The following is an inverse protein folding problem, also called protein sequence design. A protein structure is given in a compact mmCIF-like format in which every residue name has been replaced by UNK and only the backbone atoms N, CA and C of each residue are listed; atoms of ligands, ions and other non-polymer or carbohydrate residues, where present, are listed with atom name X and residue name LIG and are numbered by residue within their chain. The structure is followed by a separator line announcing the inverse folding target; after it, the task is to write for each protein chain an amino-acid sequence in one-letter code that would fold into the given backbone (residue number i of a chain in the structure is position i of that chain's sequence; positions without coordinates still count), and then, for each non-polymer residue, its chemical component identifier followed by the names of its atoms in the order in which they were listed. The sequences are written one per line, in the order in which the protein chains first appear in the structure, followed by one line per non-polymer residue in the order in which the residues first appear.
data_IF_456286808324
#
_entry.id   IF_456286808324
#
_cell.length_a   1.000
_cell.length_b   1.000
_cell.length_c   1.000
_cell.angle_alpha   90.00
_cell.angle_beta   90.00
_cell.angle_gamma   90.00
#
_symmetry.space_group_name_H-M   'P 1'
#
loop_
_entity.id
_entity.type
_entity.pdbx_description
1 polymer ?
#
# COMPACT_ATOMS: atom_id res chain seq x y z
N UNK A 1 -3.50 -29.85 -11.81
CA UNK A 1 -4.90 -29.11 -11.38
C UNK A 1 -4.38 -29.54 -9.79
N UNK A 2 -4.39 -28.16 -8.96
CA UNK A 2 -4.24 -27.98 -7.77
C UNK A 2 -5.21 -26.50 -7.88
N UNK A 3 -6.38 -26.43 -7.66
CA UNK A 3 -7.46 -25.33 -7.16
C UNK A 3 -6.62 -24.86 -5.76
N UNK A 4 -6.62 -23.60 -5.74
CA UNK A 4 -6.63 -23.14 -4.63
C UNK A 4 -7.34 -22.74 -4.12
N UNK A 5 -8.34 -23.31 -3.29
CA UNK A 5 -9.74 -23.05 -2.87
C UNK A 5 -10.33 -21.58 -2.96
N UNK A 6 -10.91 -20.91 -3.13
CA UNK A 6 -11.76 -20.08 -2.30
C UNK A 6 -11.54 -20.29 -0.47
N UNK A 7 -10.29 -19.52 -0.32
CA UNK A 7 -9.91 -19.54 1.32
C UNK A 7 -11.12 -19.37 2.28
N UNK A 8 -11.75 -20.65 2.93
CA UNK A 8 -12.40 -20.33 3.73
C UNK A 8 -11.77 -19.35 5.02
N UNK A 9 -12.32 -17.81 4.62
CA UNK A 9 -12.33 -16.77 5.20
C UNK A 9 -13.35 -16.87 6.16
N UNK A 10 -14.05 -17.44 6.37
CA UNK A 10 -15.05 -17.45 7.87
C UNK A 10 -14.51 -18.07 9.00
N UNK A 11 -14.59 -17.49 10.02
CA UNK A 11 -13.61 -17.19 10.88
C UNK A 11 -12.41 -17.05 11.13
N UNK A 12 -11.60 -16.66 10.97
CA UNK A 12 -10.17 -15.93 10.86
C UNK A 12 -10.10 -14.69 11.11
N UNK A 13 -10.01 -14.26 12.40
CA UNK A 13 -10.05 -12.97 13.17
C UNK A 13 -8.89 -12.41 12.08
N UNK A 14 -9.17 -10.88 10.96
CA UNK A 14 -8.62 -10.41 10.12
C UNK A 14 -7.56 -9.49 11.05
N UNK A 15 -7.35 -9.27 12.49
CA UNK A 15 -6.07 -9.08 13.07
C UNK A 15 -5.33 -10.09 12.85
N UNK A 16 -5.33 -11.40 12.81
CA UNK A 16 -4.08 -12.54 12.74
C UNK A 16 -4.00 -12.79 11.46
N UNK A 17 -4.74 -12.32 10.59
CA UNK A 17 -3.95 -12.01 9.17
C UNK A 17 -3.05 -10.38 9.18
N UNK A 18 -3.32 -9.70 9.96
CA UNK A 18 -2.63 -8.26 9.39
C UNK A 18 -1.41 -8.86 10.46
N UNK A 19 -1.14 -9.67 11.38
CA UNK A 19 -0.28 -9.86 12.08
C UNK A 19 0.58 -11.01 11.24
N UNK A 20 -0.06 -12.18 11.18
CA UNK A 20 0.75 -12.80 10.09
C UNK A 20 1.87 -12.24 8.63
N UNK A 21 1.03 -11.24 8.07
CA UNK A 21 1.30 -10.76 7.07
C UNK A 21 2.56 -9.72 7.46
N UNK A 22 2.06 -8.51 8.43
CA UNK A 22 3.35 -8.17 9.21
C UNK A 22 4.72 -8.91 9.20
N UNK A 23 4.42 -10.07 10.62
CA UNK A 23 5.33 -11.01 10.47
C UNK A 23 6.50 -11.14 8.87
N UNK A 24 5.67 -12.06 8.01
CA UNK A 24 6.38 -12.36 7.11
C UNK A 24 7.02 -11.21 5.94
N UNK A 25 6.42 -9.82 5.92
CA UNK A 25 6.85 -9.08 5.39
C UNK A 25 8.02 -8.29 5.55
N UNK A 26 8.10 -8.49 7.56
CA UNK A 26 9.66 -8.33 7.96
C UNK A 26 11.03 -9.41 8.04
N UNK A 27 10.54 -10.34 7.22
CA UNK A 27 11.52 -11.73 7.33
C UNK A 27 12.27 -11.23 5.48
N UNK A 28 11.12 -10.57 4.40
CA UNK A 28 11.68 -10.11 3.37
C UNK A 28 13.18 -9.43 3.44
N UNK A 29 13.97 -9.17 2.44
CA UNK A 29 14.90 -7.75 2.22
C UNK A 29 14.06 -7.17 1.89
N UNK A 30 14.74 -5.69 1.90
CA UNK A 30 13.99 -4.42 1.47
C UNK A 30 13.67 -4.33 0.08
N UNK A 31 14.33 -5.09 -0.91
CA UNK A 31 14.17 -4.94 -2.54
C UNK A 31 12.74 -5.98 -2.49
N UNK A 32 12.93 -7.04 -1.80
CA UNK A 32 11.90 -8.16 -1.96
C UNK A 32 10.65 -7.40 -1.63
N UNK A 33 10.18 -6.75 -0.39
CA UNK A 33 9.17 -5.59 0.45
C UNK A 33 8.58 -4.90 -0.46
N UNK A 34 9.50 -4.34 -0.68
CA UNK A 34 9.34 -3.16 -1.75
C UNK A 34 8.73 -3.59 -3.48
N UNK A 35 9.13 -4.91 -4.04
CA UNK A 35 8.46 -5.48 -5.34
C UNK A 35 7.42 -5.78 -4.85
N UNK A 36 6.88 -6.20 -3.78
CA UNK A 36 5.32 -6.82 -2.69
C UNK A 36 4.48 -5.29 -2.73
N UNK A 37 5.12 -4.27 -2.76
CA UNK A 37 4.28 -3.10 -2.15
C UNK A 37 3.81 -2.71 -3.46
N UNK A 38 4.70 -2.63 -4.56
CA UNK A 38 4.25 -2.25 -5.67
C UNK A 38 3.56 -3.37 -6.74
N UNK A 39 3.71 -4.41 -6.41
CA UNK A 39 2.53 -4.91 -6.67
C UNK A 39 1.14 -4.86 -6.38
N UNK A 40 0.88 -4.42 -4.99
CA UNK A 40 -0.64 -4.39 -4.10
C UNK A 40 -0.86 -2.92 -4.61
N UNK A 41 -0.05 -1.79 -4.86
CA UNK A 41 -0.38 -0.86 -5.32
C UNK A 41 -0.57 -0.72 -6.52
N UNK A 42 -0.40 -1.27 -7.82
CA UNK A 42 -0.71 -1.61 -9.15
C UNK A 42 -2.09 -2.35 -8.54
N UNK A 43 -1.92 -3.42 -8.28
CA UNK A 43 -3.07 -4.03 -8.40
C UNK A 43 -4.84 -3.27 -7.40
N UNK A 44 -4.53 -2.46 -6.58
CA UNK A 44 -5.17 -1.66 -6.16
C UNK A 44 -5.72 -0.40 -7.26
N UNK A 45 -4.37 0.41 -7.51
CA UNK A 45 -4.96 1.66 -8.23
C UNK A 45 -5.98 0.93 -9.51
N UNK A 46 -5.75 -0.45 -10.06
CA UNK A 46 -6.68 -0.48 -11.21
C UNK A 46 -8.50 -0.78 -10.42
N UNK A 47 -8.36 -1.41 -9.03
CA UNK A 47 -9.60 -1.15 -8.73
C UNK A 47 -10.38 0.27 -8.66
N UNK A 48 -8.79 0.97 -8.60
CA UNK A 48 -9.65 2.98 -8.03
C UNK A 48 -10.09 3.31 -9.66
N UNK A 49 -9.79 2.51 -10.28
CA UNK A 49 -9.25 3.69 -12.35
C UNK A 49 -10.22 3.78 -12.73
N UNK A 50 -11.57 3.98 -12.47
CA UNK A 50 -13.03 3.86 -13.60
C UNK A 50 -13.16 5.18 -13.64
N UNK A 51 -13.19 6.46 -12.52
CA UNK A 51 -13.72 7.38 -12.08
C UNK A 51 -12.44 8.59 -12.10
N UNK A 52 -11.04 8.44 -11.86
CA UNK A 52 -9.88 9.02 -11.34
C UNK A 52 -9.51 9.92 -12.58
N UNK A 53 -9.26 11.21 -11.63
CA UNK A 53 -8.62 12.31 -12.56
C UNK A 53 -7.51 11.96 -13.25
N UNK A 54 -6.85 12.63 -14.46
CA UNK A 54 -5.38 12.26 -15.18
C UNK A 54 -4.64 12.68 -14.37
N UNK A 55 -4.60 14.11 -13.28
CA UNK A 55 -3.97 14.72 -12.14
C UNK A 55 -3.45 13.05 -10.92
N UNK A 56 -4.47 13.00 -10.40
CA UNK A 56 -4.74 11.64 -9.56
C UNK A 56 -3.96 10.61 -9.92
N UNK A 57 -3.88 10.18 -11.44
CA UNK A 57 -4.07 8.74 -11.60
C UNK A 57 -1.97 9.28 -12.06
N UNK A 58 -1.72 10.50 -12.24
CA UNK A 58 -0.41 10.96 -12.75
C UNK A 58 0.61 10.45 -11.38
N UNK A 59 0.42 11.54 -10.47
CA UNK A 59 0.39 11.17 -8.94
C UNK A 59 1.13 9.60 -8.42
N UNK A 60 0.05 8.79 -8.56
CA UNK A 60 0.07 7.35 -8.10
C UNK A 60 0.99 7.15 -9.09
N UNK A 61 1.37 7.17 -10.56
CA UNK A 61 2.01 6.91 -11.55
C UNK A 61 3.51 7.22 -10.48
N UNK A 62 3.77 8.08 -10.41
CA UNK A 62 4.87 8.79 -9.84
C UNK A 62 5.26 7.71 -8.57
N UNK A 63 4.62 7.89 -7.36
CA UNK A 63 4.73 6.89 -6.27
C UNK A 63 4.92 5.69 -6.29
N UNK A 64 4.36 4.70 -7.66
CA UNK A 64 4.71 3.55 -8.14
C UNK A 64 6.22 3.03 -8.49
N UNK A 65 6.56 4.39 -9.46
CA UNK A 65 7.50 4.72 -10.06
C UNK A 65 8.79 4.43 -9.50
N UNK A 66 8.81 5.37 -7.59
CA UNK A 66 9.72 5.40 -7.18
C UNK A 66 9.60 4.38 -5.99
N UNK A 67 8.83 3.64 -5.77
CA UNK A 67 8.96 1.81 -5.28
C UNK A 67 9.52 0.80 -5.82
N UNK A 68 9.60 1.24 -7.24
CA UNK A 68 9.95 0.44 -7.89
C UNK A 68 11.32 0.52 -8.26
N UNK A 69 11.53 1.87 -8.55
CA UNK A 69 13.14 2.46 -8.31
C UNK A 69 14.00 2.05 -7.09
N UNK A 70 13.29 1.99 -5.62
CA UNK A 70 14.21 1.60 -4.62
C UNK A 70 13.70 0.52 -4.29
N UNK A 71 13.25 -0.21 -5.30
CA UNK A 71 13.06 -1.90 -5.19
C UNK A 71 14.13 -2.40 -5.96
N UNK A 72 14.46 -1.24 -6.78
CA UNK A 72 15.69 -1.75 -7.73
C UNK A 72 17.42 -1.34 -7.03
N UNK A 73 17.18 -0.39 -6.26
CA UNK A 73 18.19 -0.09 -4.69
C UNK A 73 18.85 0.77 -5.58
N UNK A 74 17.76 1.53 -6.01
CA UNK A 74 18.15 3.26 -5.93
C UNK A 74 17.60 4.15 -4.82
N UNK A 75 18.51 5.32 -4.68
CA UNK A 75 18.31 6.56 -3.78
C UNK A 75 17.33 7.40 -4.12
N UNK A 76 15.51 7.34 -3.56
CA UNK A 76 15.23 7.90 -4.20
C UNK A 76 14.29 9.16 -3.08
N UNK A 77 15.16 9.01 -2.14
CA UNK A 77 14.71 9.88 -1.13
C UNK A 77 14.25 11.29 -1.02
N UNK A 78 14.95 12.25 -1.99
CA UNK A 78 14.76 13.65 -2.19
C UNK A 78 13.35 13.59 -3.18
N UNK A 79 13.37 12.61 -4.09
CA UNK A 79 12.49 12.67 -5.05
C UNK A 79 10.87 11.87 -4.16
N UNK A 80 11.17 11.07 -3.36
CA UNK A 80 9.83 10.71 -2.67
C UNK A 80 9.37 11.82 -1.58
N UNK A 81 10.04 13.22 -1.11
CA UNK A 81 10.05 14.23 -0.50
C UNK A 81 8.80 15.36 -1.70
N UNK A 82 9.26 15.04 -2.95
CA UNK A 82 9.09 15.80 -3.85
C UNK A 82 7.54 15.38 -4.60
N UNK A 83 6.84 14.31 -4.13
CA UNK A 83 5.92 13.61 -4.60
C UNK A 83 5.19 13.80 -3.76
N UNK A 84 5.54 13.61 -2.50
CA UNK A 84 5.04 13.67 -0.93
C UNK A 84 4.07 15.35 -0.82
N UNK A 85 4.80 16.04 -0.90
CA UNK A 85 4.65 17.71 -1.23
C UNK A 85 3.41 17.67 -1.86
N UNK A 86 3.52 16.98 -3.43
CA UNK A 86 2.60 17.76 -4.67
C UNK A 86 1.29 16.89 -3.88
N UNK A 87 1.40 15.48 -3.09
CA UNK A 87 0.38 14.42 -3.01
C UNK A 87 -0.52 15.30 -1.63
N UNK A 88 0.67 16.00 -0.28
CA UNK A 88 -0.24 16.56 0.79
C UNK A 88 -0.91 17.60 0.51
N UNK A 89 0.12 18.77 -0.66
CA UNK A 89 -1.05 19.99 -1.01
C UNK A 89 -1.99 19.97 -1.79
N UNK A 90 -2.25 19.14 -2.60
CA UNK A 90 -3.59 18.42 -3.24
C UNK A 90 -4.47 18.10 -2.56
N UNK A 91 -4.36 17.05 -1.32
CA UNK A 91 -5.27 17.05 -0.24
C UNK A 91 -5.30 17.89 0.49
N UNK A 92 -5.15 18.73 0.92
CA UNK A 92 -4.81 19.67 1.93
C UNK A 92 -4.03 20.86 1.74
N UNK A 93 -4.75 21.71 0.48
CA UNK A 93 -4.22 22.77 0.52
C UNK A 93 -4.11 23.84 1.42
N UNK A 94 -2.83 24.57 1.83
CA UNK A 94 -1.83 25.33 2.42
C UNK A 94 -2.13 25.36 3.72
N UNK A 95 -1.72 23.73 4.01
CA UNK A 95 -1.28 22.92 5.30
C UNK A 95 0.07 22.53 5.03
N UNK A 96 0.74 22.70 6.47
CA UNK A 96 2.42 22.00 6.14
C UNK A 96 2.22 20.49 6.22
N UNK A 97 3.29 20.19 5.99
CA UNK A 97 3.62 18.65 5.47
C UNK A 97 4.14 18.03 6.92
N UNK A 98 2.85 17.13 7.47
CA UNK A 98 2.94 16.64 8.76
C UNK A 98 3.09 17.36 10.12
N UNK A 99 1.73 18.03 9.91
CA UNK A 99 1.10 18.95 11.18
C UNK A 99 0.56 17.94 12.23
N UNK A 100 0.73 17.73 13.31
CA UNK A 100 0.34 17.56 14.46
C UNK A 100 -0.88 17.33 14.46
N UNK A 101 -1.50 18.51 14.22
CA UNK A 101 -3.28 19.08 14.46
C UNK A 101 -3.57 18.13 13.49
N UNK A 102 -4.78 17.45 13.87
CA UNK A 102 -5.82 17.02 12.86
C UNK A 102 -6.58 18.10 12.14
N UNK A 103 -5.73 18.17 10.71
CA UNK A 103 -6.56 19.41 10.21
C UNK A 103 -7.38 18.56 9.34
N UNK A 104 -8.55 19.06 9.70
CA UNK A 104 -10.08 18.64 9.07
C UNK A 104 -10.11 17.13 8.53
N UNK A 105 -10.83 16.54 8.51
CA UNK A 105 -11.67 15.26 8.01
C UNK A 105 -11.15 15.10 6.65
N UNK A 106 -10.74 14.18 6.09
CA UNK A 106 -10.47 14.03 4.81
C UNK A 106 -11.24 14.06 3.66
N UNK A 107 -11.12 15.00 2.97
CA UNK A 107 -12.08 15.42 2.01
C UNK A 107 -11.39 15.45 0.34
N UNK A 108 -9.94 14.83 0.32
CA UNK A 108 -9.38 14.36 -0.87
C UNK A 108 -9.65 14.12 -1.81
N UNK A 109 -9.54 14.51 -3.44
CA UNK A 109 -10.47 13.93 -4.39
C UNK A 109 -10.23 12.15 -4.57
N UNK A 110 -9.60 11.95 -4.02
CA UNK A 110 -9.40 10.07 -4.30
C UNK A 110 -10.10 9.32 -3.36
N UNK A 111 -10.10 8.20 -3.31
CA UNK A 111 -9.88 6.90 -2.09
C UNK A 111 -9.19 7.46 -0.75
N UNK A 112 -9.71 7.56 0.31
CA UNK A 112 -8.91 7.64 1.27
C UNK A 112 -8.00 7.02 2.19
N UNK A 113 -8.14 5.51 1.40
CA UNK A 113 -7.55 4.54 2.05
C UNK A 113 -5.97 4.41 0.61
N UNK A 114 -6.27 4.94 -0.71
CA UNK A 114 -5.22 4.80 -1.70
C UNK A 114 -4.34 6.06 -1.53
N UNK A 115 -4.81 7.21 -0.44
CA UNK A 115 -4.13 8.08 -0.23
C UNK A 115 -3.25 8.33 0.88
N UNK A 116 -3.76 7.16 2.08
CA UNK A 116 -2.99 6.33 2.97
C UNK A 116 -1.78 5.75 2.50
N UNK A 117 -2.28 4.43 1.53
CA UNK A 117 -1.58 3.73 1.17
C UNK A 117 -0.08 4.65 0.75
N UNK A 118 -0.29 4.99 -0.71
CA UNK A 118 0.27 5.82 -0.98
C UNK A 118 1.63 7.06 0.10
N UNK A 119 0.39 7.45 1.16
CA UNK A 119 1.28 8.28 2.13
C UNK A 119 2.00 7.54 2.65
N UNK A 120 2.14 6.56 3.19
CA UNK A 120 2.84 5.49 3.79
C UNK A 120 3.85 5.01 3.47
N UNK A 121 3.96 4.32 2.15
CA UNK A 121 4.91 4.49 1.04
C UNK A 121 5.84 5.37 1.00
N UNK A 122 5.24 6.81 0.95
CA UNK A 122 6.04 7.90 1.05
C UNK A 122 7.06 8.18 1.68
N UNK A 123 6.88 8.00 3.36
CA UNK A 123 6.93 7.68 4.65
C UNK A 123 8.07 7.03 4.61
N UNK A 124 7.73 5.76 4.09
CA UNK A 124 8.56 4.69 3.96
C UNK A 124 9.78 4.57 3.27
N UNK A 125 10.32 5.60 2.42
CA UNK A 125 10.98 6.04 1.32
C UNK A 125 11.87 7.19 1.45
N UNK A 126 11.06 7.72 2.30
CA UNK A 126 11.84 9.13 3.37
C UNK A 126 12.71 8.97 4.08
N UNK A 127 12.19 8.25 4.86
CA UNK A 127 12.86 8.17 6.91
C UNK A 127 12.56 5.94 6.73
N UNK A 128 13.91 5.67 6.95
CA UNK A 128 13.97 3.97 7.14
C UNK A 128 13.14 3.60 8.59
N UNK A 129 13.02 4.91 9.46
CA UNK A 129 12.28 4.85 10.93
C UNK A 129 10.53 4.54 10.92
N UNK A 130 10.73 4.62 9.21
CA UNK A 130 8.51 4.66 8.80
C UNK A 130 8.65 2.94 8.04
N UNK A 131 9.42 2.06 8.24
CA UNK A 131 9.54 0.78 7.83
C UNK A 131 8.17 0.04 7.83
N UNK A 132 7.81 -0.59 7.39
CA UNK A 132 6.67 -1.41 7.36
C UNK A 132 5.27 -0.34 7.89
N UNK A 133 4.89 0.73 7.82
CA UNK A 133 3.87 1.75 8.10
C UNK A 133 3.06 1.33 7.20
N UNK A 134 3.36 0.57 5.45
CA UNK A 134 2.40 0.66 4.64
C UNK A 134 1.60 -1.17 5.05
N UNK A 135 2.28 -1.51 5.63
CA UNK A 135 1.59 -2.85 6.29
C UNK A 135 0.24 -2.67 6.75
N UNK A 136 0.35 -1.35 7.60
CA UNK A 136 -0.53 -1.01 8.64
C UNK A 136 -1.88 -0.23 8.01
N UNK A 137 -1.74 0.07 7.07
CA UNK A 137 -2.32 0.75 6.20
C UNK A 137 -2.80 -0.36 4.74
N UNK A 138 -2.45 -1.61 4.86
CA UNK A 138 -3.13 -2.50 4.31
C UNK A 138 -3.86 -3.46 4.70
N UNK A 139 -4.09 -3.67 6.12
CA UNK A 139 -4.66 -3.73 6.63
C UNK A 139 -6.03 -2.79 7.34
N UNK A 140 -5.56 -1.64 7.88
CA UNK A 140 -6.69 -0.60 8.17
C UNK A 140 -7.37 -0.82 6.45
N UNK A 141 -6.85 -0.54 5.64
CA UNK A 141 -7.38 -0.66 4.69
C UNK A 141 -8.88 -2.31 4.21
N UNK A 142 -7.88 -3.55 4.84
CA UNK A 142 -8.74 -4.47 4.74
C UNK A 142 -9.89 -4.78 5.62
N UNK A 143 -9.58 -4.47 6.86
CA UNK A 143 -10.26 -3.81 8.00
C UNK A 143 -11.61 -2.97 7.73
N UNK A 144 -11.69 -1.92 6.95
CA UNK A 144 -12.61 -0.53 6.74
C UNK A 144 -13.01 -0.71 5.64
N UNK A 145 -13.04 -2.52 4.48
CA UNK A 145 -13.93 -2.36 3.60
C UNK A 145 -15.09 -3.08 4.10
N UNK A 146 -15.96 -2.57 4.72
CA UNK A 146 -17.50 -2.58 4.86
C UNK A 146 -17.87 -1.76 3.86
N UNK A 147 -17.33 -1.39 2.65
CA UNK A 147 -18.29 -0.98 1.97
C UNK A 147 -19.24 -1.84 1.14
N UNK A 148 -20.51 -1.75 1.28
CA UNK A 148 -21.42 -2.48 1.39
C UNK A 148 -21.52 -3.27 -0.25
N UNK A 149 -21.02 -2.66 -1.06
CA UNK A 149 -21.16 -2.26 -2.94
C UNK A 149 -20.30 -4.18 -3.68
N UNK A 150 -18.89 -4.34 -2.90
CA UNK A 150 -17.81 -5.40 -2.95
C UNK A 150 -16.78 -5.51 -2.37
N UNK A 151 -17.20 -6.56 -1.58
CA UNK A 151 -16.24 -7.09 -0.61
C UNK A 151 -15.18 -7.89 -1.06
N UNK A 152 -16.01 -8.53 -1.99
CA UNK A 152 -15.11 -9.89 -2.53
C UNK A 152 -14.10 -9.07 -3.65
N UNK A 153 -14.22 -7.86 -4.22
CA UNK A 153 -12.91 -7.66 -4.70
C UNK A 153 -11.55 -7.23 -4.13
N UNK A 154 -12.11 -6.73 -2.41
CA UNK A 154 -10.85 -6.44 -1.76
C UNK A 154 -10.25 -7.66 -1.21
N UNK A 155 -11.08 -8.75 -0.49
CA UNK A 155 -10.84 -9.67 -0.14
C UNK A 155 -10.02 -10.87 -1.45
N UNK A 156 -10.15 -10.20 -2.24
CA UNK A 156 -9.28 -10.68 -3.49
C UNK A 156 -8.41 -10.65 -3.78
N UNK A 157 -7.83 -9.23 -3.23
CA UNK A 157 -6.85 -8.21 -3.65
C UNK A 157 -5.67 -8.60 -2.34
N UNK A 158 -6.40 -8.76 -0.96
CA UNK A 158 -5.59 -9.28 -0.46
C UNK A 158 -5.22 -10.66 0.24
N UNK A 159 -5.74 -11.69 -0.34
CA UNK A 159 -5.24 -13.23 -0.65
C UNK A 159 -4.28 -13.18 -2.32
N UNK A 160 -4.22 -12.36 -3.02
CA UNK A 160 -3.59 -12.34 -4.15
C UNK A 160 -2.23 -11.42 -3.80
N UNK A 161 -2.35 -10.87 -2.68
CA UNK A 161 -0.89 -9.82 -2.06
C UNK A 161 -0.27 -10.67 -0.97
N UNK A 162 -0.98 -11.80 0.04
CA UNK A 162 -0.52 -13.02 1.02
C UNK A 162 -0.21 -13.91 0.04
N UNK A 163 -0.62 -14.17 -0.96
CA UNK A 163 -0.01 -15.21 -1.76
C UNK A 163 1.30 -14.99 -2.71
N UNK A 164 1.63 -13.63 -3.50
CA UNK A 164 3.01 -13.20 -3.43
C UNK A 164 3.55 -13.26 -2.64
N UNK A 165 3.47 -12.71 -1.09
CA UNK A 165 4.21 -12.31 0.27
C UNK A 165 5.19 -13.44 0.32
N UNK A 166 4.04 -15.15 0.64
CA UNK A 166 4.85 -16.01 0.95
C UNK A 166 5.46 -16.50 -0.64
N UNK A 167 5.15 -16.57 -1.41
CA UNK A 167 6.30 -16.94 -2.75
C UNK A 167 7.53 -16.08 -2.66
N UNK A 168 7.86 -14.93 -2.27
CA UNK A 168 8.81 -14.30 -2.03
C UNK A 168 9.24 -14.74 -0.92
N UNK A 169 8.65 -14.93 0.73
CA UNK A 169 9.48 -15.05 1.61
C UNK A 169 10.34 -16.67 1.56
N UNK A 170 9.56 -17.48 0.66
CA UNK A 170 10.25 -18.95 0.16
C UNK A 170 11.08 -18.92 -0.16
N UNK A 171 11.39 -18.16 -1.78
CA UNK A 171 12.24 -17.64 -1.95
C UNK A 171 13.49 -17.02 -1.67
N UNK A 172 13.24 -16.37 -0.52
CA UNK A 172 14.50 -16.15 0.25
C UNK A 172 14.99 -16.67 1.16
N UNK A 173 14.18 -17.91 1.56
CA UNK A 173 14.89 -19.62 2.50
C UNK A 173 15.97 -20.17 1.77
N UNK A 174 15.52 -20.27 0.28
CA UNK A 174 16.14 -21.16 -0.82
C UNK A 174 17.72 -20.71 -1.34
N UNK A 175 17.35 -19.56 -1.12
CA UNK A 175 19.11 -19.17 -1.20
C UNK A 175 20.33 -18.84 -0.39
#
# INVERSE_FOLDING_TARGET
MSGTSEVELEGVDPWDVWRRLREMLATLSCDSYLRCIASFLSDYRRLCDEDMPAVDRALINDVMDLVVEAAAGRDVGAAAILVHRAWWDRTYPGQPLGSDEPVQPYAGPMPLELFRACSSILWELIDENHRFSMVDEIADGALNYEQPDDPLANTRLLVRFIGRVESEARRAGEG
#
